data_IF_158857176988
#
_entry.id   IF_158857176988
#
_cell.length_a   1.000
_cell.length_b   1.000
_cell.length_c   1.000
_cell.angle_alpha   90.00
_cell.angle_beta   90.00
_cell.angle_gamma   90.00
#
_symmetry.space_group_name_H-M   'P 1'
#
loop_
_entity.id
_entity.type
_entity.pdbx_description
1 polymer ?
#
# COMPACT_ATOMS: atom_id res chain seq x y z
N UNK A 1 10.36 -10.11 -29.94
CA UNK A 1 8.67 -10.78 -30.00
C UNK A 1 8.63 -10.84 -28.21
N UNK A 2 7.32 -10.22 -28.06
CA UNK A 2 6.95 -10.44 -26.71
C UNK A 2 5.88 -11.60 -26.24
N UNK A 3 6.57 -12.38 -25.56
CA UNK A 3 6.16 -14.13 -25.28
C UNK A 3 4.90 -13.56 -24.36
N UNK A 4 3.74 -14.45 -24.75
CA UNK A 4 2.10 -14.89 -23.84
C UNK A 4 2.45 -14.27 -22.41
N UNK A 5 4.17 -15.54 -21.91
CA UNK A 5 4.46 -15.54 -20.47
C UNK A 5 4.61 -13.91 -19.95
N UNK A 6 5.75 -13.33 -20.55
CA UNK A 6 6.01 -12.04 -20.60
C UNK A 6 4.84 -11.15 -20.46
N UNK A 7 3.88 -10.98 -21.38
CA UNK A 7 2.52 -10.30 -21.55
C UNK A 7 1.60 -10.38 -19.85
N UNK A 8 1.82 -11.66 -19.20
CA UNK A 8 0.92 -12.17 -18.36
C UNK A 8 1.37 -11.85 -16.84
N UNK A 9 2.99 -12.06 -16.60
CA UNK A 9 3.78 -11.32 -15.91
C UNK A 9 3.69 -10.23 -15.56
N UNK A 10 3.68 -9.18 -16.49
CA UNK A 10 3.53 -7.82 -16.38
C UNK A 10 2.23 -7.54 -16.24
N UNK A 11 1.13 -8.10 -16.73
CA UNK A 11 -0.59 -7.72 -16.09
C UNK A 11 -0.26 -8.17 -14.87
N UNK A 12 0.00 -9.04 -13.82
CA UNK A 12 0.30 -9.36 -12.60
C UNK A 12 0.97 -8.43 -11.95
N UNK A 13 1.97 -7.87 -12.51
CA UNK A 13 2.61 -6.67 -12.09
C UNK A 13 2.11 -5.46 -11.61
N UNK A 14 1.25 -5.31 -13.08
CA UNK A 14 1.08 -4.15 -12.43
C UNK A 14 -0.56 -3.97 -11.64
N UNK A 15 -1.51 -4.86 -12.04
CA UNK A 15 -2.12 -5.56 -10.59
C UNK A 15 -2.27 -5.11 -9.36
N UNK A 16 -0.70 -6.03 -8.61
CA UNK A 16 -0.56 -5.99 -7.41
C UNK A 16 0.99 -6.04 -7.33
N UNK A 17 1.92 -6.09 -6.44
CA UNK A 17 3.00 -6.75 -6.62
C UNK A 17 3.72 -5.64 -4.86
N UNK A 18 4.74 -5.88 -4.38
CA UNK A 18 5.79 -5.41 -3.69
C UNK A 18 6.43 -4.82 -4.35
N UNK A 19 6.42 -3.60 -3.54
CA UNK A 19 8.04 -2.13 -4.17
C UNK A 19 8.77 -2.49 -3.37
N UNK A 20 9.54 -3.50 -2.94
CA UNK A 20 10.53 -3.49 -1.48
C UNK A 20 9.43 -4.47 -0.74
N UNK A 21 8.94 -3.70 0.70
CA UNK A 21 8.32 -4.27 1.77
C UNK A 21 6.61 -4.00 1.76
N UNK A 22 6.34 -2.92 0.55
CA UNK A 22 5.26 -2.22 0.80
C UNK A 22 4.53 -2.64 -0.22
N UNK A 23 3.22 -2.30 -0.57
CA UNK A 23 2.01 -2.86 -1.68
C UNK A 23 2.29 -1.51 -2.61
N UNK A 24 2.11 -2.20 -3.51
CA UNK A 24 2.35 -1.36 -5.15
C UNK A 24 1.68 -1.63 -6.22
N UNK A 25 1.70 -1.24 -7.33
CA UNK A 25 1.07 -1.36 -8.20
C UNK A 25 -0.86 -0.51 -8.39
N UNK A 26 -1.73 -1.01 -8.91
CA UNK A 26 -2.79 -0.63 -9.04
C UNK A 26 -3.59 -0.89 -7.28
N UNK A 27 -3.11 -2.16 -6.83
CA UNK A 27 -3.27 -2.75 -5.27
C UNK A 27 -3.23 -1.25 -4.40
N UNK A 28 -1.93 -1.48 -4.77
CA UNK A 28 -1.47 -0.43 -3.58
C UNK A 28 -1.68 1.39 -3.88
N UNK A 29 -1.99 1.62 -4.98
CA UNK A 29 -2.50 3.09 -4.93
C UNK A 29 -4.07 2.89 -4.37
N UNK A 30 -5.07 1.72 -4.92
CA UNK A 30 -6.09 2.08 -4.61
C UNK A 30 -6.64 1.86 -3.17
N UNK A 31 -5.52 1.08 -2.20
CA UNK A 31 -5.38 0.86 -0.64
C UNK A 31 -5.25 2.62 -0.02
N UNK A 32 -4.25 3.02 -0.58
CA UNK A 32 -3.31 4.19 -0.12
C UNK A 32 -4.86 5.25 -0.25
N UNK A 33 -5.46 5.46 -1.47
CA UNK A 33 -6.51 6.23 -2.24
C UNK A 33 -7.22 6.23 -1.05
N UNK A 34 -8.45 4.82 -0.62
CA UNK A 34 -9.09 4.39 0.60
C UNK A 34 -8.36 4.92 1.84
N UNK A 35 -6.98 4.77 2.03
CA UNK A 35 -6.79 5.28 3.31
C UNK A 35 -6.56 7.07 3.27
N UNK A 36 -6.96 8.00 2.77
CA UNK A 36 -6.61 8.91 2.29
C UNK A 36 -7.95 9.55 2.32
N UNK A 37 -9.02 8.74 1.41
CA UNK A 37 -10.58 9.33 1.59
C UNK A 37 -10.96 9.19 2.88
N UNK A 38 -11.07 8.27 3.59
CA UNK A 38 -11.31 8.19 5.02
C UNK A 38 -10.77 8.94 5.89
N UNK A 39 -9.62 9.66 5.49
CA UNK A 39 -8.59 10.76 6.17
C UNK A 39 -7.71 10.13 7.29
N UNK A 40 -7.47 8.82 7.15
CA UNK A 40 -6.51 8.40 7.94
C UNK A 40 -4.85 8.54 7.13
N UNK A 41 -4.95 8.87 5.86
CA UNK A 41 -3.72 9.25 5.49
C UNK A 41 -3.52 10.57 5.15
N UNK A 42 -2.99 11.49 5.10
CA UNK A 42 -2.71 13.05 4.32
C UNK A 42 -1.39 12.77 3.86
N UNK A 43 -1.92 13.58 2.67
CA UNK A 43 -1.02 14.03 1.40
C UNK A 43 0.19 15.54 2.03
N UNK A 44 0.72 15.40 2.79
CA UNK A 44 1.76 16.25 3.20
C UNK A 44 2.30 17.31 1.96
N UNK A 45 1.73 17.91 1.55
CA UNK A 45 2.87 18.83 -0.01
C UNK A 45 3.19 19.52 0.33
N UNK A 46 3.68 20.10 2.02
CA UNK A 46 4.37 21.09 2.55
C UNK A 46 6.00 21.16 1.81
N UNK A 47 6.46 21.53 0.80
CA UNK A 47 8.14 21.58 0.43
C UNK A 47 8.52 22.98 0.88
N UNK A 48 7.97 23.58 1.43
CA UNK A 48 8.06 24.74 2.04
C UNK A 48 8.96 25.38 3.51
N UNK A 49 8.91 23.90 3.98
CA UNK A 49 10.05 24.23 5.15
C UNK A 49 11.23 23.80 5.07
N UNK A 50 12.13 24.81 5.17
CA UNK A 50 13.73 24.92 5.06
C UNK A 50 14.37 23.44 5.75
N UNK A 51 13.23 22.87 6.58
CA UNK A 51 14.00 21.63 7.36
C UNK A 51 13.79 20.05 6.07
N UNK A 52 14.57 19.86 4.82
CA UNK A 52 14.51 18.96 4.40
C UNK A 52 14.62 17.20 4.74
N UNK A 53 14.62 17.00 6.06
CA UNK A 53 14.80 15.89 6.51
C UNK A 53 13.38 15.13 6.63
N UNK A 54 12.10 15.62 6.68
CA UNK A 54 10.78 14.99 6.88
C UNK A 54 9.55 15.01 6.21
N UNK A 55 10.57 15.83 4.61
CA UNK A 55 9.12 15.74 3.67
C UNK A 55 8.87 14.55 3.17
N UNK A 56 8.44 13.63 3.87
CA UNK A 56 7.87 12.41 3.32
C UNK A 56 6.45 12.12 3.09
N UNK A 57 6.42 13.07 1.95
CA UNK A 57 4.94 12.90 1.16
C UNK A 57 3.81 12.72 1.76
N UNK A 58 3.48 11.85 2.93
CA UNK A 58 2.35 11.13 3.59
C UNK A 58 2.88 11.30 5.12
N UNK A 59 1.60 11.44 5.78
CA UNK A 59 1.44 11.53 7.32
C UNK A 59 0.10 10.63 7.93
N UNK A 60 0.11 9.89 8.74
CA UNK A 60 -1.03 9.53 9.11
C UNK A 60 -1.70 10.75 10.30
N UNK A 61 -2.60 10.50 9.96
CA UNK A 61 -3.57 10.90 11.36
C UNK A 61 -3.79 10.15 12.60
N UNK A 62 -4.19 10.98 13.45
CA UNK A 62 -4.41 10.11 14.52
C UNK A 62 -5.75 8.99 14.61
N UNK A 63 -6.90 9.46 13.44
CA UNK A 63 -7.49 8.56 13.17
C UNK A 63 -7.13 7.32 12.88
N UNK A 64 -6.26 7.58 11.66
CA UNK A 64 -5.34 6.78 11.16
C UNK A 64 -4.65 5.76 11.90
N UNK A 65 -3.79 6.00 13.02
CA UNK A 65 -3.14 5.39 13.68
C UNK A 65 -3.96 4.57 15.04
N UNK A 66 -5.37 4.70 15.48
CA UNK A 66 -6.41 4.18 15.61
C UNK A 66 -6.84 2.97 15.07
N UNK A 67 -7.21 3.66 13.41
CA UNK A 67 -7.18 2.69 12.33
C UNK A 67 -6.61 1.30 12.31
N UNK A 68 -5.40 1.82 12.00
CA UNK A 68 -4.13 0.55 11.89
C UNK A 68 -3.98 -0.51 13.05
N UNK A 69 -4.78 0.29 14.76
CA UNK A 69 -4.71 -0.40 15.69
C UNK A 69 -5.72 -1.55 15.27
N UNK A 70 -7.15 -1.00 14.86
CA UNK A 70 -8.14 -1.71 15.14
C UNK A 70 -8.08 -2.66 13.86
N UNK A 71 -7.47 -2.58 12.75
CA UNK A 71 -7.26 -3.97 11.64
C UNK A 71 -6.08 -4.62 12.43
N UNK A 72 -5.61 -4.95 13.06
CA UNK A 72 -4.89 -5.06 14.30
C UNK A 72 -3.12 -5.14 13.31
N UNK A 73 -2.53 -4.32 13.20
CA UNK A 73 -2.06 -3.80 12.62
C UNK A 73 -1.01 -3.31 13.54
N UNK A 74 0.38 -3.75 14.16
CA UNK A 74 1.07 -2.80 14.92
C UNK A 74 2.13 -1.80 14.00
N UNK A 75 2.39 -0.44 14.27
CA UNK A 75 3.25 0.18 14.11
C UNK A 75 4.75 0.46 15.05
N UNK A 76 5.03 -0.45 15.23
CA UNK A 76 6.66 -0.70 15.59
C UNK A 76 7.51 0.49 15.20
N UNK A 77 7.76 1.56 15.97
CA UNK A 77 8.47 2.77 15.57
C UNK A 77 10.20 1.77 16.11
N UNK A 78 10.86 1.30 15.21
CA UNK A 78 12.21 1.06 15.56
C UNK A 78 12.84 2.13 14.57
N UNK A 79 14.13 2.62 15.30
CA UNK A 79 14.65 3.64 14.50
C UNK A 79 14.23 4.80 13.64
N UNK A 80 14.81 5.14 12.76
CA UNK A 80 14.84 6.42 11.78
C UNK A 80 13.68 6.03 10.49
N UNK A 81 13.17 5.38 10.36
CA UNK A 81 12.07 5.24 9.38
C UNK A 81 11.24 6.08 9.49
N UNK A 82 10.80 6.82 8.44
CA UNK A 82 9.58 6.96 8.91
C UNK A 82 7.87 6.60 9.02
N UNK A 83 7.20 6.64 9.68
CA UNK A 83 5.95 6.46 10.09
C UNK A 83 5.71 5.99 9.05
N UNK A 84 5.34 6.82 7.80
CA UNK A 84 4.37 6.80 6.26
C UNK A 84 5.29 7.52 5.63
N UNK A 85 5.45 7.25 4.46
CA UNK A 85 6.17 7.95 3.14
C UNK A 85 5.37 7.60 1.85
N UNK A 86 5.33 8.77 1.23
CA UNK A 86 4.99 8.62 -0.53
C UNK A 86 5.88 7.65 -1.28
N UNK A 87 5.79 6.50 -1.99
CA UNK A 87 6.31 6.06 -2.72
C UNK A 87 6.04 6.06 -4.00
N UNK A 88 6.48 6.82 -5.15
CA UNK A 88 5.83 7.15 -6.56
C UNK A 88 5.95 5.48 -7.16
N UNK A 89 4.79 4.77 -7.32
CA UNK A 89 4.95 4.05 -8.54
C UNK A 89 5.03 4.13 -9.86
N UNK A 90 6.21 4.07 -10.40
CA UNK A 90 7.05 4.19 -11.86
C UNK A 90 6.15 4.00 -12.84
N UNK A 91 5.04 2.90 -12.98
CA UNK A 91 4.40 2.19 -13.69
C UNK A 91 2.89 3.46 -14.30
N UNK A 92 2.10 3.53 -12.82
CA UNK A 92 0.81 4.18 -12.80
C UNK A 92 1.24 6.10 -12.53
N UNK A 93 2.51 6.26 -11.68
CA UNK A 93 2.76 7.22 -11.87
C UNK A 93 2.21 7.75 -10.50
N UNK A 94 1.69 7.17 -9.34
CA UNK A 94 0.80 7.79 -8.69
C UNK A 94 1.58 7.32 -7.26
N UNK A 95 1.47 8.34 -6.23
CA UNK A 95 2.05 7.63 -4.67
C UNK A 95 1.19 6.57 -4.12
N UNK A 96 2.15 5.76 -3.50
CA UNK A 96 1.85 4.64 -2.84
C UNK A 96 1.98 4.81 -1.49
N UNK A 97 1.73 3.61 0.05
CA UNK A 97 2.03 4.02 0.89
C UNK A 97 3.22 3.11 1.24
N UNK A 98 4.13 3.67 1.71
CA UNK A 98 5.24 3.43 2.41
C UNK A 98 5.49 3.71 3.26
N UNK A 99 7.31 3.55 4.37
CA UNK A 99 7.32 3.69 5.89
C UNK A 99 6.66 2.72 6.45
N UNK A 100 6.93 2.76 7.61
CA UNK A 100 6.38 1.67 8.69
C UNK A 100 4.93 1.10 8.86
N UNK A 101 4.43 1.81 7.96
CA UNK A 101 2.58 2.00 7.79
C UNK A 101 2.61 1.09 7.00
N UNK A 102 3.37 1.31 5.41
CA UNK A 102 3.14 0.78 4.50
C UNK A 102 3.93 -1.01 4.22
N UNK A 103 4.43 -0.91 5.44
CA UNK A 103 5.43 -2.50 5.47
C UNK A 103 4.65 -3.25 6.43
N UNK A 104 3.82 -2.47 7.25
CA UNK A 104 3.16 -3.20 8.56
C UNK A 104 1.90 -3.99 7.90
N UNK A 105 1.04 -3.16 7.34
CA UNK A 105 0.28 -3.07 6.33
C UNK A 105 0.60 -4.43 5.51
N UNK A 106 1.42 -4.22 4.18
CA UNK A 106 2.02 -5.37 3.44
C UNK A 106 2.00 -6.76 4.02
N UNK A 107 2.65 -6.61 5.37
CA UNK A 107 2.76 -8.11 6.35
C UNK A 107 1.24 -8.34 6.51
N UNK A 108 0.41 -7.11 7.08
CA UNK A 108 -0.92 -8.33 7.35
C UNK A 108 -1.47 -8.84 6.56
N UNK A 109 -1.32 -7.74 5.41
CA UNK A 109 -2.05 -8.15 3.93
C UNK A 109 -1.51 -9.65 3.64
N UNK A 110 -0.59 -9.93 3.74
CA UNK A 110 0.34 -11.59 3.49
C UNK A 110 0.20 -12.49 4.56
N UNK A 111 0.17 -12.49 5.66
CA UNK A 111 0.37 -12.94 6.94
C UNK A 111 -1.47 -13.05 7.00
N UNK A 112 -2.42 -12.61 6.83
CA UNK A 112 -4.15 -12.74 7.12
C UNK A 112 -4.63 -13.11 5.62
N UNK A 113 -3.61 -14.00 4.53
CA UNK A 113 -4.23 -14.21 3.62
C UNK A 113 -4.87 -13.53 2.83
N UNK A 114 -5.03 -12.01 2.96
CA UNK A 114 -5.39 -10.99 1.97
C UNK A 114 -4.94 -11.01 0.86
N UNK A 115 -3.49 -10.95 0.90
CA UNK A 115 -2.56 -11.42 -0.86
C UNK A 115 -1.85 -12.43 -0.94
N UNK A 116 -1.71 -12.75 -1.70
CA UNK A 116 -0.87 -14.31 -2.05
C UNK A 116 0.59 -13.47 -3.09
N UNK A 117 1.40 -13.94 -2.78
CA UNK A 117 2.63 -13.90 -4.19
C UNK A 117 1.91 -14.99 -5.43
N UNK A 118 2.37 -14.37 -6.52
CA UNK A 118 2.11 -14.82 -7.48
C UNK A 118 3.14 -15.55 -8.04
N UNK A 119 3.97 -16.64 -8.27
CA UNK A 119 5.15 -17.56 -8.22
C UNK A 119 6.10 -16.89 -7.53
N UNK A 120 7.55 -17.10 -7.85
CA UNK A 120 8.65 -16.45 -7.22
C UNK A 120 9.15 -15.05 -7.10
N UNK A 121 8.10 -14.20 -7.77
CA UNK A 121 7.89 -12.90 -8.36
C UNK A 121 7.42 -11.59 -6.83
N UNK A 122 7.73 -10.50 -7.54
CA UNK A 122 6.83 -9.72 -6.09
C UNK A 122 5.42 -9.47 -6.92
N UNK A 123 4.92 -10.08 -7.31
CA UNK A 123 3.58 -10.10 -7.87
C UNK A 123 2.79 -10.56 -6.78
N UNK A 124 1.72 -9.76 -6.35
CA UNK A 124 0.54 -10.53 -5.53
C UNK A 124 -0.79 -10.28 -6.12
N UNK A 125 -1.51 -11.16 -5.63
CA UNK A 125 -3.01 -11.16 -5.84
C UNK A 125 -3.71 -10.56 -4.65
N UNK A 126 -5.14 -9.88 -4.38
CA UNK A 126 -6.10 -10.21 -3.92
C UNK A 126 -6.85 -11.38 -3.75
N UNK A 127 -6.77 -12.46 -2.94
CA UNK A 127 -7.79 -13.35 -2.20
C UNK A 127 -9.27 -12.90 -2.23
N UNK A 128 -10.13 -13.86 -2.42
CA UNK A 128 -11.63 -13.69 -2.07
C UNK A 128 -11.67 -13.45 -0.16
N UNK A 129 -11.29 -13.46 0.46
CA UNK A 129 -10.61 -13.09 1.74
C UNK A 129 -10.37 -11.73 2.10
N UNK A 130 -9.68 -11.27 1.27
CA UNK A 130 -8.54 -10.04 1.33
C UNK A 130 -10.19 -9.36 0.65
N UNK A 131 -10.82 -9.36 -0.55
CA UNK A 131 -11.66 -8.53 -0.86
C UNK A 131 -12.59 -8.05 0.31
N UNK A 132 -13.31 -9.63 1.04
CA UNK A 132 -13.57 -8.97 2.02
C UNK A 132 -13.62 -8.05 3.40
N UNK A 133 -12.41 -8.25 3.51
CA UNK A 133 -11.07 -7.75 4.50
C UNK A 133 -11.21 -6.04 4.26
N UNK A 134 -10.92 -5.86 2.90
CA UNK A 134 -10.63 -4.70 2.25
C UNK A 134 -11.89 -3.91 2.37
N UNK A 135 -13.09 -4.66 1.61
CA UNK A 135 -14.38 -4.33 1.61
C UNK A 135 -14.95 -3.63 3.08
N UNK A 136 -14.32 -4.59 4.35
CA UNK A 136 -15.00 -4.43 5.76
C UNK A 136 -14.20 -2.85 6.02
N UNK A 137 -12.96 -2.96 5.97
CA UNK A 137 -12.35 -2.60 7.05
C UNK A 137 -11.87 -0.56 5.99
N UNK A 138 -12.27 -0.44 4.89
CA UNK A 138 -11.70 0.59 3.85
C UNK A 138 -12.64 0.85 2.51
N UNK A 139 -14.08 0.25 3.06
CA UNK A 139 -15.00 0.26 1.75
C UNK A 139 -14.47 0.28 0.69
N UNK A 140 -13.49 -0.54 0.24
CA UNK A 140 -13.09 -1.02 -1.24
C UNK A 140 -13.77 -1.63 -1.77
N UNK A 141 -14.38 -0.85 -3.18
CA UNK A 141 -15.67 -2.38 -3.99
C UNK A 141 -14.35 -3.20 -4.63
N UNK A 142 -14.82 -4.45 -3.98
CA UNK A 142 -13.83 -5.82 -5.02
C UNK A 142 -13.62 -5.45 -5.99
N UNK A 143 -14.71 -4.93 -7.26
CA UNK A 143 -14.10 -5.17 -8.24
C UNK A 143 -12.92 -4.22 -8.94
N UNK A 144 -12.55 -3.11 -7.73
CA UNK A 144 -11.52 -2.52 -8.07
C UNK A 144 -10.28 -2.78 -7.43
N UNK A 145 -10.33 -4.35 -6.92
CA UNK A 145 -9.21 -4.50 -6.60
C UNK A 145 -8.63 -5.92 -7.97
N UNK A 146 -9.11 -6.18 -8.96
CA UNK A 146 -8.87 -7.21 -9.95
C UNK A 146 -8.14 -6.58 -10.96
#
# INVERSE_FOLDING_TARGET
PRTLRAATTRSAMARGRTCYDHLAGRLGITITDALTHHGLLRQDTHQDTQDTRQDTGFALTDTGLAWFATAGIDLARTGRRPLARACLDWTERRPHLAGVAGAALCRRALTAGWCVRIGSERAVKVTPAGERALAELLDIEPASLL
#
